data_IF_248216579883
#
_entry.id   IF_248216579883
#
_cell.length_a   1.000
_cell.length_b   1.000
_cell.length_c   1.000
_cell.angle_alpha   90.00
_cell.angle_beta   90.00
_cell.angle_gamma   90.00
#
_symmetry.space_group_name_H-M   'P 1'
#
loop_
_entity.id
_entity.type
_entity.pdbx_description
1 polymer ?
#
# COMPACT_ATOMS: atom_id res chain seq x y z
N UNK A 1 -7.17 2.89 26.75
CA UNK A 1 -7.30 2.06 25.08
C UNK A 1 -6.89 2.98 24.04
N UNK A 2 -7.09 2.71 23.27
CA UNK A 2 -6.95 3.35 21.68
C UNK A 2 -8.43 4.14 21.75
N UNK A 3 -8.33 5.17 20.99
CA UNK A 3 -9.32 6.07 21.08
C UNK A 3 -10.39 5.23 20.25
N UNK A 4 -11.54 5.01 20.10
CA UNK A 4 -12.58 4.18 19.83
C UNK A 4 -12.41 5.76 18.21
N UNK A 5 -12.17 4.70 16.96
CA UNK A 5 -12.01 5.84 15.99
C UNK A 5 -13.44 6.36 15.21
N UNK A 6 -13.08 7.64 15.54
CA UNK A 6 -14.36 9.25 15.03
C UNK A 6 -14.72 8.44 13.61
N UNK A 7 -15.87 8.70 13.39
CA UNK A 7 -16.55 9.12 11.63
C UNK A 7 -15.91 9.86 11.24
N UNK A 8 -14.84 11.03 11.81
CA UNK A 8 -14.37 11.67 10.41
C UNK A 8 -12.95 10.87 10.24
N UNK A 9 -12.59 10.40 11.01
CA UNK A 9 -11.20 9.46 10.41
C UNK A 9 -11.81 8.36 9.31
N UNK A 10 -12.97 7.17 9.72
CA UNK A 10 -13.45 6.63 9.25
C UNK A 10 -13.72 6.82 7.51
N UNK A 11 -14.04 8.67 7.68
CA UNK A 11 -14.74 9.15 6.72
C UNK A 11 -13.82 9.49 5.75
N UNK A 12 -12.42 9.77 6.33
CA UNK A 12 -11.22 10.25 5.34
C UNK A 12 -10.67 8.98 5.15
N UNK A 13 -10.61 8.00 5.90
CA UNK A 13 -10.33 6.40 5.19
C UNK A 13 -11.24 6.03 3.96
N UNK A 14 -12.55 5.81 4.11
CA UNK A 14 -13.31 5.95 3.08
C UNK A 14 -13.26 6.75 1.51
N UNK A 15 -12.81 7.79 1.40
CA UNK A 15 -12.48 8.68 0.96
C UNK A 15 -11.07 8.02 -0.01
N UNK A 16 -10.34 7.50 0.88
CA UNK A 16 -9.21 6.74 0.12
C UNK A 16 -9.33 5.50 -0.34
N UNK A 17 -9.80 4.54 0.41
CA UNK A 17 -10.28 3.32 -0.29
C UNK A 17 -11.15 3.56 -1.80
N UNK A 18 -12.15 4.55 -1.81
CA UNK A 18 -13.13 4.76 -3.03
C UNK A 18 -12.49 5.09 -4.23
N UNK A 19 -11.27 6.26 -3.82
CA UNK A 19 -10.70 6.73 -5.23
C UNK A 19 -9.84 5.94 -5.14
N UNK A 20 -9.51 4.92 -4.72
CA UNK A 20 -8.64 3.87 -5.05
C UNK A 20 -9.40 2.74 -6.36
N UNK A 21 -10.87 2.17 -5.62
CA UNK A 21 -11.35 1.76 -6.01
C UNK A 21 -11.47 2.33 -7.48
N UNK A 22 -12.18 3.25 -7.80
CA UNK A 22 -12.55 4.04 -8.37
C UNK A 22 -11.49 4.26 -9.72
N UNK A 23 -10.22 4.56 -9.38
CA UNK A 23 -9.28 4.37 -10.39
C UNK A 23 -8.56 3.26 -11.01
N UNK A 24 -8.95 2.39 -9.92
CA UNK A 24 -8.72 0.76 -10.72
C UNK A 24 -9.97 0.55 -11.78
N UNK A 25 -10.99 0.81 -11.69
CA UNK A 25 -12.09 0.13 -12.15
C UNK A 25 -12.39 0.81 -13.63
N UNK A 26 -11.99 2.38 -13.66
CA UNK A 26 -11.78 3.13 -14.56
C UNK A 26 -10.88 2.77 -15.64
N UNK A 27 -9.43 2.63 -14.88
CA UNK A 27 -8.40 2.24 -15.57
C UNK A 27 -8.61 0.81 -16.23
N UNK A 28 -9.09 -0.15 -15.58
CA UNK A 28 -9.47 -1.26 -16.37
C UNK A 28 -10.17 -1.45 -17.49
N UNK A 29 -11.54 -0.55 -17.27
CA UNK A 29 -12.75 -0.51 -18.14
C UNK A 29 -11.98 0.27 -19.58
N UNK A 30 -11.03 1.42 -19.72
CA UNK A 30 -10.67 1.86 -20.48
C UNK A 30 -9.35 0.86 -21.21
N UNK A 31 -8.63 -0.03 -21.27
CA UNK A 31 -7.74 -1.01 -21.45
C UNK A 31 -8.13 -2.52 -21.60
N UNK A 32 -9.48 -2.75 -22.60
CA UNK A 32 -10.25 -4.29 -22.45
C UNK A 32 -8.81 -5.09 -23.37
N UNK A 33 -7.84 -5.08 -23.73
CA UNK A 33 -7.01 -5.39 -24.27
C UNK A 33 -5.76 -5.89 -24.07
N UNK A 34 -5.36 -4.92 -23.14
CA UNK A 34 -3.94 -4.85 -21.99
C UNK A 34 -4.04 -6.26 -20.99
N UNK A 35 -2.71 -6.80 -21.04
CA UNK A 35 -2.60 -7.93 -19.99
C UNK A 35 -3.40 -7.23 -18.68
N UNK A 36 -4.44 -8.11 -18.18
CA UNK A 36 -5.04 -7.41 -17.29
C UNK A 36 -4.05 -6.97 -15.99
N UNK A 37 -4.19 -5.84 -15.18
CA UNK A 37 -2.96 -5.69 -14.45
C UNK A 37 -3.75 -6.55 -12.83
N UNK A 38 -3.06 -7.01 -12.17
CA UNK A 38 -3.20 -8.11 -11.56
C UNK A 38 -4.42 -7.42 -10.12
N UNK A 39 -5.49 -7.81 -10.42
CA UNK A 39 -6.49 -7.00 -9.53
C UNK A 39 -6.14 -6.70 -8.39
N UNK A 40 -6.30 -5.02 -7.45
CA UNK A 40 -5.77 -4.99 -6.27
C UNK A 40 -7.38 -4.32 -5.60
N UNK A 41 -8.54 -4.87 -6.71
CA UNK A 41 -10.13 -4.70 -5.84
C UNK A 41 -10.13 -5.88 -4.60
N UNK A 42 -10.36 -4.67 -3.44
CA UNK A 42 -10.54 -5.44 -1.96
C UNK A 42 -9.13 -5.36 -1.57
N UNK A 43 -7.98 -5.27 -1.56
CA UNK A 43 -7.12 -4.68 -0.51
C UNK A 43 -6.59 -3.13 -0.73
N UNK A 44 -7.88 -1.99 -0.92
CA UNK A 44 -7.72 -1.23 -0.30
C UNK A 44 -7.39 -0.51 0.84
N UNK A 45 -8.12 -1.12 1.72
CA UNK A 45 -7.65 -0.70 3.50
C UNK A 45 -6.50 -0.85 3.72
N UNK A 46 -5.96 -1.93 3.33
CA UNK A 46 -4.26 -1.80 3.90
C UNK A 46 -3.34 -0.46 3.13
N UNK A 47 -3.04 -0.30 1.98
CA UNK A 47 -2.38 0.98 1.69
C UNK A 47 -3.21 2.15 2.39
N UNK A 48 -4.23 2.53 2.38
CA UNK A 48 -5.19 3.49 2.85
C UNK A 48 -4.99 3.67 4.52
N UNK A 49 -4.96 2.26 5.07
CA UNK A 49 -5.05 2.77 6.71
C UNK A 49 -3.26 2.89 6.89
N UNK A 50 -2.63 2.43 6.27
CA UNK A 50 -0.42 2.73 6.63
C UNK A 50 -0.43 3.96 6.08
N UNK A 51 -0.98 4.59 5.16
CA UNK A 51 -0.74 5.34 4.53
C UNK A 51 -1.34 7.23 5.29
N UNK A 52 -2.42 6.89 5.92
CA UNK A 52 -2.83 7.88 6.92
C UNK A 52 -1.84 8.52 8.28
N UNK A 53 -1.11 7.52 8.60
CA UNK A 53 0.10 8.22 9.24
C UNK A 53 1.72 8.47 8.51
N UNK A 54 1.61 8.78 7.51
CA UNK A 54 2.90 9.40 7.01
C UNK A 54 2.68 11.02 6.53
N UNK A 55 3.60 11.34 6.71
CA UNK A 55 4.06 13.06 6.59
C UNK A 55 5.15 12.93 5.30
N UNK A 56 5.52 14.18 4.92
CA UNK A 56 6.29 14.81 4.43
C UNK A 56 7.24 14.63 5.04
N UNK A 57 8.39 13.74 4.01
CA UNK A 57 9.98 13.32 4.67
C UNK A 57 9.71 12.30 4.76
N UNK A 58 8.77 11.12 4.97
CA UNK A 58 8.77 9.53 4.94
C UNK A 58 8.52 9.03 3.34
N UNK A 59 9.18 7.93 3.32
CA UNK A 59 8.88 7.30 2.09
C UNK A 59 8.39 5.99 2.01
N UNK A 60 7.72 5.22 0.51
CA UNK A 60 7.32 4.74 0.26
C UNK A 60 7.58 3.91 -0.76
N UNK A 61 8.09 2.79 -0.64
CA UNK A 61 7.70 1.47 -1.61
C UNK A 61 7.18 0.83 -1.93
N UNK A 62 6.99 -0.06 -3.39
CA UNK A 62 6.02 -1.19 -3.43
C UNK A 62 6.52 -2.08 -4.32
N UNK A 63 6.62 -3.59 -4.01
CA UNK A 63 7.01 -4.56 -5.00
C UNK A 63 6.49 -4.96 -6.28
N UNK A 64 4.84 -5.30 -6.08
CA UNK A 64 3.70 -5.51 -7.05
C UNK A 64 2.58 -4.59 -6.85
N UNK A 65 1.51 -4.45 -7.64
CA UNK A 65 0.52 -3.28 -7.73
C UNK A 65 0.43 -2.66 -7.27
N UNK A 66 1.42 -1.50 -7.07
CA UNK A 66 1.24 -0.28 -6.82
C UNK A 66 0.55 0.61 -6.66
N UNK A 67 -0.43 0.45 -7.56
CA UNK A 67 -1.38 1.97 -7.84
C UNK A 67 -1.85 2.49 -6.46
N UNK A 68 -2.63 1.57 -5.60
CA UNK A 68 -2.81 1.53 -4.91
C UNK A 68 -2.22 2.42 -3.75
N UNK A 69 -1.13 1.66 -3.61
CA UNK A 69 0.25 2.73 -2.62
C UNK A 69 0.33 3.78 -2.93
N UNK A 70 0.85 3.47 -4.54
CA UNK A 70 1.08 4.50 -4.86
C UNK A 70 -0.29 6.08 -4.63
N UNK A 71 -1.25 5.76 -4.85
CA UNK A 71 -2.33 6.57 -4.60
C UNK A 71 -2.80 7.13 -3.33
N UNK A 72 -2.62 5.91 -2.13
CA UNK A 72 -2.27 6.16 -0.95
C UNK A 72 -1.38 7.39 -0.39
N UNK A 73 -0.02 6.81 -0.71
CA UNK A 73 1.16 7.20 -0.62
C UNK A 73 1.26 8.88 -1.31
N UNK A 74 0.56 9.07 -2.21
CA UNK A 74 0.55 10.41 -2.58
C UNK A 74 -0.62 11.53 -1.54
N UNK A 75 -1.68 10.74 -1.22
CA UNK A 75 -2.36 11.46 -0.18
C UNK A 75 -1.75 11.36 1.06
N UNK A 76 -0.82 10.54 1.54
CA UNK A 76 0.03 10.57 2.79
C UNK A 76 1.16 11.22 2.54
N UNK A 77 1.32 11.91 1.27
CA UNK A 77 2.64 13.17 1.15
C UNK A 77 3.86 12.05 0.90
N UNK A 78 4.38 10.87 0.52
CA UNK A 78 5.11 9.97 0.72
C UNK A 78 5.79 10.21 -0.64
N UNK A 79 7.30 10.04 -0.97
CA UNK A 79 8.10 10.63 -2.10
C UNK A 79 8.13 9.23 -3.24
N UNK A 80 7.19 8.51 -4.06
CA UNK A 80 7.29 7.92 -4.95
C UNK A 80 7.23 6.39 -4.43
N UNK A 81 7.12 5.48 -5.52
CA UNK A 81 6.73 4.15 -6.02
C UNK A 81 7.38 3.42 -6.55
N UNK A 82 8.65 3.05 -6.75
CA UNK A 82 9.38 2.33 -7.31
C UNK A 82 10.87 1.44 -6.62
N UNK A 83 10.65 -0.23 -6.35
CA UNK A 83 11.83 -0.82 -6.19
C UNK A 83 11.53 -2.13 -4.80
N UNK A 84 12.38 -2.30 -5.09
CA UNK A 84 12.64 -4.07 -4.67
C UNK A 84 12.74 -3.54 -2.78
N UNK A 85 12.09 -4.40 -2.16
CA UNK A 85 12.75 -4.24 -0.58
C UNK A 85 14.14 -3.43 -0.52
N UNK A 86 15.30 -3.95 -1.37
CA UNK A 86 16.27 -3.01 -1.26
C UNK A 86 16.40 -2.11 -2.00
N UNK A 87 15.64 -1.24 -2.09
CA UNK A 87 15.37 0.24 -2.19
C UNK A 87 14.73 0.87 -1.45
N UNK A 88 13.98 -0.05 -0.44
CA UNK A 88 13.38 0.62 1.07
C UNK A 88 14.47 0.85 2.06
N UNK A 89 15.05 0.06 2.21
CA UNK A 89 16.13 -0.23 3.42
C UNK A 89 17.42 0.54 2.88
N UNK A 90 17.91 1.17 1.62
CA UNK A 90 18.77 1.61 0.77
C UNK A 90 17.84 3.12 1.18
N UNK A 91 16.80 3.61 1.00
CA UNK A 91 16.44 4.78 0.93
C UNK A 91 16.20 5.18 3.12
N UNK A 92 16.08 4.16 3.87
CA UNK A 92 15.92 4.54 5.09
C UNK A 92 17.72 4.54 5.61
N UNK A 93 18.31 3.88 4.69
CA UNK A 93 20.14 4.23 5.37
C UNK A 93 20.14 5.63 5.22
N UNK A 94 19.84 5.77 3.97
CA UNK A 94 20.16 7.20 3.30
C UNK A 94 19.44 8.13 4.27
N UNK A 95 18.46 8.41 4.56
CA UNK A 95 17.61 9.30 4.93
C UNK A 95 18.13 9.33 6.52
N UNK A 96 18.26 7.95 7.17
CA UNK A 96 19.55 7.97 8.75
C UNK A 96 20.63 8.79 8.32
N UNK A 97 21.85 8.38 7.53
CA UNK A 97 22.95 8.75 7.32
C UNK A 97 22.61 10.52 6.77
N UNK A 98 21.85 11.15 6.38
CA UNK A 98 21.18 12.86 6.54
C UNK A 98 21.14 13.17 7.71
N UNK A 99 21.01 12.25 8.78
CA UNK A 99 20.37 13.10 9.70
C UNK A 99 18.35 13.32 9.80
N UNK A 100 17.92 12.77 8.70
CA UNK A 100 16.52 12.51 8.56
C UNK A 100 15.78 11.89 9.85
N UNK A 101 14.95 12.08 10.05
CA UNK A 101 13.87 11.84 10.77
C UNK A 101 12.08 10.92 10.15
N UNK A 102 12.60 10.75 9.12
CA UNK A 102 11.47 9.99 8.29
C UNK A 102 11.51 8.36 8.46
N UNK A 103 10.30 8.04 8.50
CA UNK A 103 10.01 6.11 8.36
C UNK A 103 10.33 5.89 6.56
N UNK A 104 10.35 5.10 6.41
CA UNK A 104 10.28 3.87 5.38
C UNK A 104 8.94 2.76 5.16
N UNK A 105 8.16 2.71 4.81
CA UNK A 105 7.14 1.88 4.26
C UNK A 105 7.55 0.69 2.91
N UNK A 106 7.60 -0.61 3.25
CA UNK A 106 7.72 -1.54 2.11
C UNK A 106 6.52 -2.15 2.29
N UNK A 107 5.32 -2.07 0.77
CA UNK A 107 4.71 -2.93 0.29
C UNK A 107 4.98 -4.06 -0.21
N UNK A 108 5.02 -5.20 0.14
CA UNK A 108 5.11 -6.50 -0.74
C UNK A 108 4.19 -7.42 -0.50
N UNK A 109 3.63 -8.26 -1.48
CA UNK A 109 2.65 -9.26 -1.10
C UNK A 109 3.44 -10.33 -0.72
N UNK A 110 2.63 -11.56 -0.78
CA UNK A 110 3.16 -13.13 0.29
C UNK A 110 4.13 -13.77 -0.90
N UNK A 111 3.79 -13.44 -2.42
CA UNK A 111 4.58 -13.86 -3.43
C UNK A 111 5.98 -13.25 -3.63
N UNK A 112 6.20 -12.15 -3.08
CA UNK A 112 7.31 -11.53 -2.75
C UNK A 112 8.32 -12.36 -1.45
N UNK A 113 7.99 -13.24 -1.06
CA UNK A 113 8.59 -13.81 0.22
C UNK A 113 9.32 -14.70 -0.17
N UNK A 114 10.39 -14.35 -1.09
CA UNK A 114 11.78 -15.18 -1.58
C UNK A 114 13.09 -15.12 -0.78
N UNK A 115 13.37 -16.03 -0.41
CA UNK A 115 14.71 -16.14 0.78
C UNK A 115 15.30 -14.73 0.43
N UNK A 116 15.67 -14.51 -0.44
CA UNK A 116 16.82 -13.83 -0.86
C UNK A 116 17.05 -12.40 -0.48
N UNK A 117 15.94 -11.70 -1.18
CA UNK A 117 15.66 -10.05 -0.82
C UNK A 117 15.13 -10.04 0.08
N UNK A 118 14.15 -10.79 1.13
CA UNK A 118 13.74 -10.52 2.06
C UNK A 118 14.39 -10.77 2.81
N UNK A 119 15.11 -11.95 3.03
CA UNK A 119 15.57 -12.19 4.57
C UNK A 119 17.14 -11.31 4.75
N UNK A 120 17.61 -10.70 3.70
CA UNK A 120 18.51 -9.88 3.37
C UNK A 120 18.23 -7.97 3.70
N UNK A 121 16.83 -7.68 3.24
CA UNK A 121 16.08 -6.76 3.70
C UNK A 121 16.23 -6.44 5.27
N UNK A 122 15.43 -7.52 5.60
CA UNK A 122 15.43 -7.56 7.13
C UNK A 122 16.74 -7.60 8.34
N UNK A 123 17.48 -8.47 7.60
CA UNK A 123 18.80 -8.77 8.55
C UNK A 123 19.45 -7.06 8.32
N UNK A 124 19.84 -6.25 6.90
CA UNK A 124 20.17 -5.05 6.87
C UNK A 124 19.41 -3.89 7.73
N UNK A 125 17.72 -3.98 7.67
CA UNK A 125 17.09 -3.17 8.37
C UNK A 125 17.59 -3.12 10.22
N UNK A 126 17.52 -4.60 10.61
CA UNK A 126 17.43 -4.74 12.20
C UNK A 126 19.43 -4.74 12.61
N UNK A 127 19.98 -4.55 11.74
CA UNK A 127 21.48 -4.22 11.83
C UNK A 127 21.95 -2.81 12.31
N UNK A 128 21.61 -2.25 11.04
CA UNK A 128 21.54 -0.79 11.57
C UNK A 128 20.31 -0.47 12.04
N UNK A 129 19.57 -1.02 12.69
CA UNK A 129 17.92 -0.16 13.34
C UNK A 129 17.67 0.94 12.59
N UNK A 130 16.98 0.27 11.51
CA UNK A 130 16.77 1.46 10.41
C UNK A 130 14.90 1.63 10.58
N UNK A 131 14.68 2.77 10.35
CA UNK A 131 13.14 3.30 10.44
C UNK A 131 12.17 2.52 9.59
N UNK A 132 12.15 1.03 9.35
CA UNK A 132 11.59 0.73 8.47
C UNK A 132 10.18 -0.10 8.60
N UNK A 133 8.97 0.58 8.41
CA UNK A 133 8.07 -0.61 8.37
C UNK A 133 7.75 -1.45 7.28
N UNK A 134 8.04 -2.99 7.27
CA UNK A 134 7.67 -4.27 6.21
C UNK A 134 5.80 -4.16 6.18
N UNK A 135 5.33 -3.96 5.09
CA UNK A 135 4.17 -4.28 5.10
C UNK A 135 3.81 -5.41 4.00
N UNK A 136 3.25 -6.37 4.46
CA UNK A 136 2.74 -7.79 3.86
C UNK A 136 1.88 -8.17 3.56
N UNK A 137 1.10 -8.11 2.60
CA UNK A 137 -0.70 -8.27 1.88
C UNK A 137 -0.25 -9.28 0.96
N UNK A 138 -0.81 -10.16 1.92
CA UNK A 138 -1.39 -11.54 1.43
C UNK A 138 -2.17 -11.77 0.00
N UNK A 139 -1.66 -12.40 -0.75
CA UNK A 139 -2.56 -12.81 -2.37
C UNK A 139 -3.65 -13.35 -1.87
N UNK A 140 -5.46 -12.88 -2.99
CA UNK A 140 -5.84 -13.70 -2.97
C UNK A 140 -6.35 -15.61 -2.87
N UNK A 141 -4.97 -16.01 -3.59
CA UNK A 141 -4.94 -17.13 -3.78
C UNK A 141 -3.99 -17.69 -2.55
N UNK A 142 -3.84 -16.54 -1.56
CA UNK A 142 -2.42 -17.27 -0.19
C UNK A 142 -3.33 -18.25 0.45
N UNK A 143 -3.04 -20.20 0.15
CA UNK A 143 -3.82 -20.56 1.13
C UNK A 143 -2.83 -20.79 2.15
N UNK A 144 -3.79 -20.99 3.31
CA UNK A 144 -3.18 -21.45 4.77
C UNK A 144 -2.49 -22.03 4.92
N UNK A 145 -1.94 -23.12 4.24
CA UNK A 145 -1.22 -24.18 4.52
C UNK A 145 0.30 -24.10 4.00
N UNK A 146 1.22 -23.38 5.37
CA UNK A 146 2.26 -23.76 5.50
C UNK A 146 3.05 -22.77 6.59
N UNK A 147 3.42 -22.66 8.02
CA UNK A 147 3.84 -22.42 8.84
C UNK A 147 5.82 -21.68 8.80
N UNK A 148 5.44 -20.90 7.54
CA UNK A 148 6.78 -20.06 7.48
C UNK A 148 6.43 -18.69 6.71
N UNK A 149 5.18 -18.39 7.28
CA UNK A 149 4.86 -16.63 6.34
C UNK A 149 5.32 -15.79 6.86
N UNK A 150 5.21 -15.09 6.48
CA UNK A 150 6.40 -13.56 6.48
C UNK A 150 6.35 -12.49 8.14
N UNK A 151 5.56 -12.96 8.77
CA UNK A 151 5.49 -12.66 10.14
C UNK A 151 6.75 -14.25 10.91
N UNK A 152 6.78 -15.21 10.86
CA UNK A 152 7.56 -16.07 11.18
C UNK A 152 9.18 -15.45 10.88
N UNK A 153 9.16 -15.64 9.73
CA UNK A 153 10.67 -15.24 9.62
C UNK A 153 11.51 -13.80 9.28
N UNK A 154 10.29 -12.83 9.42
CA UNK A 154 10.68 -11.54 10.34
C UNK A 154 11.42 -11.74 11.74
N UNK A 155 10.07 -12.61 12.79
CA UNK A 155 10.63 -12.84 14.07
C UNK A 155 12.20 -13.78 14.40
N UNK A 156 12.36 -15.14 13.36
CA UNK A 156 14.00 -15.50 13.22
C UNK A 156 14.62 -14.40 13.19
N UNK A 157 14.47 -13.01 12.37
CA UNK A 157 15.49 -12.40 11.76
C UNK A 157 15.40 -11.04 13.24
N UNK A 158 14.58 -11.66 14.42
CA UNK A 158 14.68 -10.45 15.05
C UNK A 158 14.36 -9.02 14.41
N UNK A 159 13.10 -9.51 13.71
CA UNK A 159 12.24 -8.30 13.13
C UNK A 159 10.86 -8.42 14.09
N UNK A 160 10.49 -7.45 14.56
CA UNK A 160 8.78 -7.91 15.36
C UNK A 160 8.12 -7.73 14.46
N UNK A 161 7.02 -8.50 14.25
CA UNK A 161 5.75 -8.65 13.16
C UNK A 161 4.23 -8.97 14.29
N UNK A 162 3.44 -7.69 13.38
CA UNK A 162 2.21 -7.95 14.14
C UNK A 162 1.28 -8.40 13.08
N UNK A 163 0.32 -9.21 12.83
CA UNK A 163 -0.77 -9.66 11.78
C UNK A 163 -1.94 -8.50 12.08
N UNK A 164 -3.11 -8.74 11.52
CA UNK A 164 -4.03 -7.87 11.28
C UNK A 164 -4.67 -8.48 10.14
N UNK A 165 -6.29 -8.32 10.61
CA UNK A 165 -7.17 -8.79 9.05
C UNK A 165 -7.37 -7.50 7.85
N UNK A 166 -6.94 -7.65 7.02
CA UNK A 166 -6.65 -6.76 5.67
C UNK A 166 -8.04 -6.22 5.53
N UNK A 167 -8.93 -6.58 5.98
CA UNK A 167 -10.31 -5.94 5.20
C UNK A 167 -11.27 -5.31 6.20
N UNK A 168 -10.47 -5.31 7.92
CA UNK A 168 -10.42 -4.10 8.67
C UNK A 168 -9.74 -2.90 8.57
N UNK A 169 -9.80 -2.35 8.18
CA UNK A 169 -9.50 -0.34 7.74
C UNK A 169 -9.26 -0.04 9.00
N UNK A 170 -9.76 -0.07 10.07
CA UNK A 170 -10.12 0.58 11.52
C UNK A 170 -8.17 -0.40 12.05
N UNK A 171 -8.53 -1.50 12.26
CA UNK A 171 -7.60 -2.65 12.51
C UNK A 171 -6.25 -2.27 12.12
N UNK A 172 -6.03 -2.09 10.94
CA UNK A 172 -5.12 -1.31 9.80
C UNK A 172 -4.49 -0.40 10.18
N UNK A 173 -5.08 0.38 10.41
CA UNK A 173 -5.16 1.88 10.91
C UNK A 173 -4.71 2.19 12.13
N UNK A 174 -5.22 1.66 13.12
CA UNK A 174 -4.59 1.61 14.65
C UNK A 174 -3.52 1.07 14.43
N UNK A 175 -3.49 -0.37 13.94
CA UNK A 175 -1.89 -1.12 14.04
C UNK A 175 -0.82 0.05 13.61
N UNK A 176 -1.35 0.40 12.20
CA UNK A 176 -0.09 1.22 11.46
C UNK A 176 0.37 2.07 12.19
N UNK A 177 -0.59 3.07 12.76
CA UNK A 177 -0.79 4.04 13.36
C UNK A 177 0.78 4.03 14.75
N UNK A 178 0.17 2.97 15.27
CA UNK A 178 1.00 2.50 16.68
C UNK A 178 2.64 2.10 16.14
N UNK A 179 2.84 1.24 15.20
CA UNK A 179 4.02 0.90 14.51
C UNK A 179 4.55 2.17 14.16
N UNK A 180 4.28 2.92 12.98
CA UNK A 180 4.70 4.04 12.43
C UNK A 180 5.40 4.93 13.78
N UNK A 181 4.73 5.32 15.15
CA UNK A 181 5.16 5.69 16.19
C UNK A 181 5.98 5.39 17.02
N UNK A 182 6.10 3.88 16.76
CA UNK A 182 7.65 2.89 17.27
C UNK A 182 8.33 3.54 16.43
N UNK A 183 8.60 3.45 15.31
CA UNK A 183 9.61 3.68 14.25
C UNK A 183 9.73 4.85 14.57
N UNK A 184 9.25 5.94 14.44
CA UNK A 184 9.95 7.53 15.03
C UNK A 184 10.37 7.15 16.21
N UNK A 185 9.86 6.66 17.30
CA UNK A 185 10.66 6.53 18.44
C UNK A 185 12.13 5.77 18.75
N UNK A 186 12.85 4.78 17.52
CA UNK A 186 13.74 4.80 17.44
C UNK A 186 13.94 3.19 17.92
N UNK A 187 12.58 2.10 17.87
CA UNK A 187 12.65 0.68 18.09
C UNK A 187 12.98 -0.02 16.90
N UNK A 188 13.40 0.61 15.70
CA UNK A 188 14.23 -0.48 14.94
C UNK A 188 13.03 -0.77 14.24
N UNK A 189 13.10 -1.73 13.23
CA UNK A 189 12.20 -2.05 11.81
C UNK A 189 11.26 -3.16 12.33
N UNK A 190 10.00 -3.13 12.05
CA UNK A 190 8.18 -3.89 12.29
C UNK A 190 8.27 -4.41 11.04
N UNK A 191 7.07 -5.23 11.11
CA UNK A 191 6.93 -5.87 10.13
C UNK A 191 4.63 -5.92 10.48
N UNK A 192 4.18 -5.14 10.25
CA UNK A 192 2.87 -5.90 9.69
C UNK A 192 2.36 -6.24 8.50
N UNK A 193 1.58 -7.92 9.16
CA UNK A 193 1.14 -8.93 7.99
C UNK A 193 -0.44 -8.41 7.86
N UNK A 194 -0.48 -8.03 6.74
CA UNK A 194 -1.98 -7.92 6.56
C UNK A 194 -2.80 -8.90 6.06
N UNK A 195 -3.04 -10.00 6.54
CA UNK A 195 -3.85 -10.92 6.33
C UNK A 195 -5.69 -10.99 5.68
N UNK A 196 -5.29 -11.86 4.47
CA UNK A 196 -6.58 -11.74 3.67
C UNK A 196 -7.34 -13.13 3.82
N UNK A 197 -8.30 -13.47 5.46
CA UNK A 197 -8.74 -14.02 6.00
C UNK A 197 -10.16 -14.39 4.46
N UNK A 198 -10.15 -15.41 4.43
CA UNK A 198 -10.96 -16.56 3.40
C UNK A 198 -12.46 -15.63 2.95
N UNK A 199 -11.62 -15.35 1.56
CA UNK A 199 -13.04 -15.01 0.81
C UNK A 199 -13.38 -13.62 0.81
N UNK A 200 -12.00 -12.61 0.98
CA UNK A 200 -12.07 -11.12 0.35
C UNK A 200 -11.85 -10.78 -0.42
N UNK A 201 -10.43 -11.25 -0.58
CA UNK A 201 -9.47 -10.53 -1.99
C UNK A 201 -10.11 -10.59 -3.20
N UNK A 202 -11.19 -11.78 -3.32
CA UNK A 202 -12.28 -12.17 -4.76
C UNK A 202 -13.42 -11.67 -4.28
N UNK A 203 -13.82 -11.12 -3.36
CA UNK A 203 -15.18 -10.95 -3.42
C UNK A 203 -15.72 -9.97 -4.65
N UNK A 204 -16.73 -10.46 -5.19
CA UNK A 204 -17.57 -9.77 -5.98
C UNK A 204 -17.78 -8.17 -5.05
N UNK A 205 -17.97 -7.30 -5.36
CA UNK A 205 -18.24 -6.11 -5.27
C UNK A 205 -19.84 -6.21 -4.27
N UNK A 206 -19.78 -5.86 -3.16
CA UNK A 206 -21.33 -6.38 -2.33
C UNK A 206 -21.15 -6.90 -1.45
N UNK A 207 -20.06 -7.94 -1.19
CA UNK A 207 -19.98 -9.26 -0.25
C UNK A 207 -19.38 -8.49 1.15
N UNK A 208 -20.42 -9.49 2.21
CA UNK A 208 -19.61 -8.97 3.46
C UNK A 208 -17.77 -8.61 3.66
N UNK A 209 -17.35 -9.56 3.10
CA UNK A 209 -16.03 -9.26 2.94
C UNK A 209 -14.89 -8.38 2.21
N UNK A 210 -15.78 -7.63 1.51
CA UNK A 210 -15.68 -6.67 0.64
C UNK A 210 -14.54 -5.57 1.70
N UNK A 211 -13.79 -5.03 1.91
CA UNK A 211 -12.59 -3.83 3.20
C UNK A 211 -13.97 -2.34 2.83
N UNK A 212 -14.10 -1.94 1.84
CA UNK A 212 -14.77 -0.84 1.48
C UNK A 212 -16.63 -1.13 1.64
N UNK A 213 -17.18 -2.34 1.70
CA UNK A 213 -18.22 -2.43 2.00
C UNK A 213 -18.37 -2.60 3.45
N UNK A 214 -17.39 -3.01 4.29
CA UNK A 214 -16.92 -3.61 5.82
C UNK A 214 -17.12 -1.54 6.38
N UNK A 215 -16.21 -1.09 5.78
CA UNK A 215 -16.21 -0.02 6.15
C UNK A 215 -17.34 1.51 6.25
N UNK A 216 -18.30 0.85 5.40
CA UNK A 216 -19.31 1.57 4.90
C UNK A 216 -20.49 1.00 5.86
N UNK A 217 -20.45 -0.15 6.23
CA UNK A 217 -21.39 -0.69 7.37
C UNK A 217 -20.97 -0.13 8.72
N UNK A 218 -19.77 -0.07 8.75
CA UNK A 218 -19.36 0.58 10.02
C UNK A 218 -19.51 1.89 10.11
N UNK A 219 -19.33 3.16 9.27
CA UNK A 219 -19.45 4.24 8.82
C UNK A 219 -20.66 4.59 9.53
N UNK A 220 -22.16 3.40 8.60
CA UNK A 220 -23.34 4.19 8.96
C UNK A 220 -23.91 3.94 10.44
N UNK A 221 -23.15 2.39 11.01
CA UNK A 221 -23.14 2.22 12.41
C UNK A 221 -23.12 3.17 13.52
N UNK A 222 -21.73 3.92 13.15
CA UNK A 222 -21.39 5.35 14.14
C UNK A 222 -22.35 6.60 13.75
N UNK A 223 -23.07 6.44 13.19
CA UNK A 223 -24.04 7.61 12.55
C UNK A 223 -24.31 8.47 11.72
N UNK A 224 -22.97 7.91 10.34
CA UNK A 224 -23.03 8.82 9.17
C UNK A 224 -23.71 8.55 8.15
N UNK A 225 -24.14 9.81 7.33
CA UNK A 225 -25.25 9.78 6.86
C UNK A 225 -25.07 9.09 5.46
N UNK A 226 -25.83 8.19 4.63
CA UNK A 226 -25.64 7.14 3.49
C UNK A 226 -25.80 8.66 2.15
N UNK A 227 -25.90 9.74 2.06
CA UNK A 227 -26.14 10.74 1.32
C UNK A 227 -24.42 11.18 1.36
N UNK A 228 -23.82 11.11 2.41
CA UNK A 228 -22.14 11.57 2.63
C UNK A 228 -21.94 10.50 1.85
N UNK A 229 -21.92 9.45 2.27
CA UNK A 229 -21.35 8.22 1.68
C UNK A 229 -21.45 8.22 -0.25
N UNK A 230 -22.70 8.58 -0.81
CA UNK A 230 -23.13 8.57 -1.83
C UNK A 230 -22.43 9.91 -3.01
N UNK A 231 -22.02 10.71 -1.98
CA UNK A 231 -21.13 11.76 -2.31
C UNK A 231 -19.84 11.57 -2.15
N UNK A 232 -19.03 10.93 -1.71
CA UNK A 232 -17.82 10.85 -1.45
C UNK A 232 -17.69 9.33 -2.80
N UNK A 233 -18.28 8.82 -3.19
CA UNK A 233 -17.92 7.49 -4.13
C UNK A 233 -18.37 8.46 -5.60
N UNK A 234 -19.37 9.61 -5.75
CA UNK A 234 -19.32 10.26 -6.96
C UNK A 234 -18.29 11.11 -6.93
N UNK A 235 -17.89 11.76 -5.76
CA UNK A 235 -16.43 12.45 -5.67
C UNK A 235 -15.60 11.58 -6.66
N UNK A 236 -14.91 10.41 -5.98
CA UNK A 236 -13.94 9.80 -6.18
C UNK A 236 -14.07 9.30 -7.59
N UNK A 237 -15.40 8.57 -8.07
CA UNK A 237 -15.46 8.29 -9.66
C UNK A 237 -15.59 9.58 -10.58
N UNK A 238 -15.89 10.75 -10.28
CA UNK A 238 -15.43 11.92 -11.04
C UNK A 238 -13.65 12.25 -10.93
N UNK A 239 -13.47 12.05 -9.35
CA UNK A 239 -11.52 12.37 -9.91
C UNK A 239 -11.36 11.30 -11.16
N UNK A 240 -11.53 9.94 -10.76
CA UNK A 240 -10.72 9.25 -11.72
C UNK A 240 -10.71 9.19 -12.91
N UNK A 241 -12.49 9.61 -13.49
CA UNK A 241 -12.57 9.86 -15.14
C UNK A 241 -12.09 11.05 -15.59
N UNK A 242 -11.96 12.15 -14.38
CA UNK A 242 -10.79 13.21 -14.74
C UNK A 242 -9.72 12.78 -15.27
N UNK A 243 -8.90 11.84 -14.29
CA UNK A 243 -8.01 11.70 -14.39
C UNK A 243 -7.45 11.16 -16.05
N UNK A 244 -8.52 10.21 -15.91
CA UNK A 244 -8.27 9.36 -17.18
C UNK A 244 -8.41 10.32 -18.49
N UNK A 245 -9.58 10.84 -18.87
CA UNK A 245 -9.21 12.22 -19.35
C UNK A 245 -8.17 12.91 -19.92
N UNK A 246 -7.18 13.19 -18.83
CA UNK A 246 -6.37 13.74 -18.68
C UNK A 246 -5.22 13.43 -19.38
N UNK A 247 -5.11 12.26 -19.11
CA UNK A 247 -4.06 11.19 -19.17
C UNK A 247 -4.28 10.60 -20.94
N UNK A 248 -5.52 10.75 -21.17
CA UNK A 248 -5.68 9.37 -22.42
C UNK A 248 -5.38 10.83 -23.97
N UNK A 249 -5.26 12.11 -23.93
CA UNK A 249 -4.59 12.81 -24.98
C UNK A 249 -3.03 13.43 -25.02
N UNK A 250 -2.81 12.62 -23.70
CA UNK A 250 -1.25 12.79 -23.05
C UNK A 250 -0.25 12.45 -24.35
N UNK A 251 0.48 13.07 -25.22
CA UNK A 251 1.08 12.54 -26.27
C UNK A 251 2.20 11.63 -25.76
N UNK A 252 1.73 10.23 -26.55
CA UNK A 252 2.97 9.47 -27.09
C UNK A 252 4.36 10.03 -27.22
N UNK A 253 4.76 11.06 -27.45
CA UNK A 253 5.64 11.79 -27.80
C UNK A 253 6.56 11.49 -26.43
N UNK A 254 6.47 11.10 -25.40
CA UNK A 254 7.13 10.59 -24.01
C UNK A 254 7.95 9.44 -24.95
N UNK A 255 7.67 8.49 -25.26
CA UNK A 255 8.07 7.31 -25.75
C UNK A 255 9.09 7.78 -26.83
N UNK A 256 9.10 8.09 -27.61
CA UNK A 256 10.05 8.42 -28.32
C UNK A 256 11.75 9.05 -27.98
N UNK A 257 11.70 9.73 -26.91
CA UNK A 257 12.60 9.96 -26.03
C UNK A 257 13.22 9.14 -25.76
N UNK A 258 12.47 7.95 -24.91
CA UNK A 258 13.26 6.53 -24.46
C UNK A 258 13.57 5.69 -25.23
N UNK A 259 13.42 5.71 -26.35
CA UNK A 259 13.38 4.84 -27.68
C UNK A 259 14.83 5.43 -28.11
N UNK A 260 15.24 7.08 -28.06
CA UNK A 260 16.49 7.61 -28.60
C UNK A 260 17.28 7.65 -27.76
N UNK A 261 16.95 7.54 -25.94
CA UNK A 261 17.88 7.39 -24.84
C UNK A 261 18.33 5.77 -25.35
N UNK A 262 17.97 4.80 -25.22
CA UNK A 262 18.32 3.31 -24.93
C UNK A 262 18.43 3.36 -26.90
N UNK A 263 18.35 4.10 -27.84
CA UNK A 263 19.36 3.98 -29.04
C UNK A 263 21.22 4.47 -28.57
N UNK A 264 20.54 5.74 -27.82
CA UNK A 264 22.06 6.40 -27.75
C UNK A 264 22.90 5.60 -26.28
N UNK A 265 22.19 4.79 -25.47
CA UNK A 265 22.91 4.29 -24.59
C UNK A 265 23.97 2.72 -25.09
N UNK A 266 22.89 2.39 -26.02
CA UNK A 266 23.21 1.06 -26.88
C UNK A 266 24.75 0.72 -27.59
N UNK A 267 26.18 1.56 -27.42
CA UNK A 267 27.13 1.75 -28.52
C UNK A 267 28.06 1.11 -27.01
N UNK A 268 27.51 1.83 -25.21
CA UNK A 268 28.54 1.62 -24.17
C UNK A 268 28.49 0.62 -23.61
N UNK A 269 27.58 -0.68 -24.57
CA UNK A 269 27.35 -1.85 -23.81
C UNK A 269 27.89 -3.17 -24.53
N UNK A 270 28.36 -2.62 -25.83
CA UNK A 270 29.28 -3.63 -26.91
C UNK A 270 30.86 -3.33 -26.83
#
# INVERSE_FOLDING_TARGET
MPASPSLSTLEELLRGMLRIRAFEDVAETSRPDAAAAPPIAGQEAVPVGVCAHLRPGDHLTATHRGHGQTLAGLLGQAAGAHGAMHTAVGAAHGAKLQGKDGVTVCFFGDAALHPGPFLESLNWARVYALPVLFVCEDGPWSLDAASEGASVRAVAMGVPAEQVDASDVLAVHALAGRLVAQLRGGAGPCLLHARNYRGAACAPAGRETDAIARACARYLALGGSAQALQRIERQALQQARRALADALPAPQAALHRVAELAAAVRPLWN
#
